data_IF_232994748964
#
_entry.id   IF_232994748964
#
_cell.length_a   1.000
_cell.length_b   1.000
_cell.length_c   1.000
_cell.angle_alpha   90.00
_cell.angle_beta   90.00
_cell.angle_gamma   90.00
#
_symmetry.space_group_name_H-M   'P 1'
#
loop_
_entity.id
_entity.type
_entity.pdbx_description
1 polymer ?
#
# COMPACT_ATOMS: atom_id res chain seq x y z
N UNK A 1 11.60 2.86 1.84
CA UNK A 1 10.81 3.97 1.39
C UNK A 1 9.61 4.25 2.47
N UNK A 2 9.63 5.68 2.62
CA UNK A 2 8.50 5.91 3.57
C UNK A 2 7.26 5.48 3.07
N UNK A 3 5.84 4.93 4.03
CA UNK A 3 4.68 4.76 3.28
C UNK A 3 4.01 4.69 4.82
N UNK A 4 2.73 4.93 4.47
CA UNK A 4 1.70 4.83 5.60
C UNK A 4 0.70 3.91 5.85
N UNK A 5 1.06 2.90 6.96
CA UNK A 5 -0.06 1.86 6.96
C UNK A 5 -1.07 2.14 8.31
N UNK A 6 -2.34 1.58 7.87
CA UNK A 6 -3.16 1.41 8.71
C UNK A 6 -3.33 0.72 10.14
N UNK A 7 -3.30 0.98 10.74
CA UNK A 7 -2.82 -0.06 12.04
C UNK A 7 -4.45 -0.70 12.98
N UNK A 8 -5.52 -0.80 12.04
CA UNK A 8 -7.05 -1.23 12.30
C UNK A 8 -7.00 -2.83 12.25
N UNK A 9 -5.71 -3.74 11.78
CA UNK A 9 -5.74 -4.65 11.34
C UNK A 9 -6.26 -5.01 9.78
N UNK A 10 -7.03 -4.04 8.87
CA UNK A 10 -7.26 -4.14 7.91
C UNK A 10 -6.48 -3.93 6.99
N UNK A 11 -4.98 -4.14 7.02
CA UNK A 11 -4.13 -3.91 5.61
C UNK A 11 -4.28 -2.76 5.16
N UNK A 12 -4.73 -1.67 5.61
CA UNK A 12 -4.76 -0.34 4.13
C UNK A 12 -3.37 0.30 3.91
N UNK A 13 -2.55 0.35 3.17
CA UNK A 13 -1.38 0.98 3.16
C UNK A 13 -1.45 2.46 2.14
N UNK A 14 -0.86 3.22 2.05
CA UNK A 14 -0.28 4.59 1.19
C UNK A 14 0.77 5.05 1.59
N UNK A 15 1.27 5.26 -0.17
CA UNK A 15 2.75 6.50 -0.16
C UNK A 15 2.46 8.21 0.92
N UNK A 16 1.17 8.30 0.66
CA UNK A 16 1.06 9.53 0.92
C UNK A 16 0.31 9.28 2.18
N UNK A 17 0.77 10.47 3.26
CA UNK A 17 0.10 10.45 4.71
C UNK A 17 -1.51 11.31 4.85
N UNK A 18 -2.15 10.49 5.17
CA UNK A 18 -3.48 10.08 4.93
C UNK A 18 -4.40 9.30 5.90
N UNK A 19 -5.52 9.37 5.86
CA UNK A 19 -6.29 8.20 6.56
C UNK A 19 -6.92 7.02 6.32
N UNK A 20 -6.87 6.43 6.91
CA UNK A 20 -7.69 4.61 6.24
C UNK A 20 -8.51 4.63 5.90
N UNK A 21 -8.79 4.31 4.68
CA UNK A 21 -9.99 4.29 3.85
C UNK A 21 -11.40 3.00 3.32
N UNK A 22 -10.36 1.92 4.20
CA UNK A 22 -11.27 0.55 4.79
C UNK A 22 -12.37 0.62 5.59
N UNK A 23 -13.43 0.83 4.82
CA UNK A 23 -14.72 1.07 5.86
C UNK A 23 -15.21 -0.18 6.91
N UNK A 24 -14.94 -1.03 6.35
CA UNK A 24 -14.76 -2.13 7.27
C UNK A 24 -13.89 -2.23 8.65
N UNK A 25 -13.02 -1.59 8.73
CA UNK A 25 -11.47 -1.17 9.62
C UNK A 25 -12.11 -0.64 10.49
N UNK A 26 -11.66 -0.87 12.21
CA UNK A 26 -11.55 -0.33 13.24
C UNK A 26 -11.33 1.16 13.33
N UNK A 27 -10.31 1.14 12.80
CA UNK A 27 -9.24 2.57 12.32
C UNK A 27 -10.07 2.87 10.63
N UNK A 28 -11.20 2.60 10.63
CA UNK A 28 -11.76 3.51 9.49
C UNK A 28 -11.45 5.31 9.75
N UNK A 29 -11.31 6.44 8.76
CA UNK A 29 -10.84 7.58 8.85
C UNK A 29 -9.60 8.04 9.57
N UNK A 30 -9.53 7.40 10.76
CA UNK A 30 -7.91 7.45 11.70
C UNK A 30 -6.59 8.01 10.78
N UNK A 31 -5.79 8.83 10.88
CA UNK A 31 -4.66 8.93 10.40
C UNK A 31 -4.13 7.43 10.11
N UNK A 32 -3.27 7.04 9.31
CA UNK A 32 -2.56 5.93 8.97
C UNK A 32 -0.90 6.38 9.49
N UNK A 33 -0.72 5.33 9.90
CA UNK A 33 0.74 5.48 10.61
C UNK A 33 2.18 5.52 9.75
N UNK A 34 3.10 6.38 10.14
CA UNK A 34 3.75 6.08 9.25
C UNK A 34 4.84 5.07 9.80
N UNK A 35 5.36 3.99 8.39
CA UNK A 35 6.18 2.90 8.52
C UNK A 35 8.08 3.19 7.58
N UNK A 36 8.47 2.79 8.83
CA UNK A 36 9.96 2.75 8.48
C UNK A 36 10.69 1.40 8.11
N UNK A 37 9.55 0.79 7.43
CA UNK A 37 10.07 -0.69 6.65
C UNK A 37 10.88 -0.24 5.28
N UNK A 38 12.27 -1.12 5.28
CA UNK A 38 12.98 -1.37 4.19
C UNK A 38 12.19 -2.10 3.29
N UNK A 39 11.33 -2.93 3.51
CA UNK A 39 10.88 -4.18 2.23
C UNK A 39 9.47 -3.89 1.74
N UNK A 40 8.78 -2.74 2.08
CA UNK A 40 7.34 -2.66 2.06
C UNK A 40 6.28 -3.92 2.13
N UNK A 41 6.91 -4.54 2.58
CA UNK A 41 6.22 -5.88 2.83
C UNK A 41 5.26 -6.00 3.65
N UNK A 42 4.38 -5.10 4.25
CA UNK A 42 3.24 -4.62 5.17
C UNK A 42 2.09 -5.50 4.78
N UNK A 43 1.92 -6.00 3.46
CA UNK A 43 0.51 -6.21 3.52
C UNK A 43 0.11 -6.93 1.93
N UNK A 44 2.06 -7.35 1.51
CA UNK A 44 1.51 -8.42 0.24
C UNK A 44 1.05 -7.51 -1.08
N UNK A 45 2.27 -6.63 -1.55
CA UNK A 45 1.30 -6.11 -3.25
C UNK A 45 0.26 -5.99 -3.14
N UNK A 46 -0.60 -4.63 -2.97
CA UNK A 46 -0.72 -3.92 -4.50
C UNK A 46 0.22 -3.15 -5.56
N UNK A 47 0.35 -4.42 -6.20
CA UNK A 47 0.98 -4.20 -6.99
C UNK A 47 -0.28 -3.74 -7.83
N UNK A 48 -0.27 -2.04 -7.87
CA UNK A 48 -0.98 -1.80 -9.39
C UNK A 48 -0.06 -2.45 -10.56
N UNK A 49 -0.73 -3.73 -10.60
CA UNK A 49 -0.16 -4.52 -12.02
C UNK A 49 -0.27 -3.11 -13.04
N UNK A 50 0.51 -2.87 -13.49
CA UNK A 50 1.41 -1.73 -15.00
C UNK A 50 1.80 -3.11 -15.30
N UNK A 51 1.30 -4.41 -15.51
CA UNK A 51 1.54 -5.28 -16.71
C UNK A 51 2.65 -3.72 -17.78
N UNK A 52 3.80 -3.61 -17.59
CA UNK A 52 4.97 -3.72 -18.33
C UNK A 52 4.88 -5.20 -19.13
N UNK A 53 4.07 -5.12 -20.67
CA UNK A 53 4.35 -5.87 -21.33
C UNK A 53 5.31 -5.75 -22.32
N UNK A 54 6.54 -5.35 -21.79
CA UNK A 54 8.17 -5.10 -23.03
C UNK A 54 8.15 -6.79 -23.12
N UNK A 55 7.69 -7.05 -24.53
CA UNK A 55 8.17 -8.16 -25.30
C UNK A 55 8.54 -7.24 -26.31
N UNK A 56 9.96 -6.63 -26.39
CA UNK A 56 10.29 -6.36 -27.76
C UNK A 56 10.50 -7.82 -28.57
N UNK A 57 9.86 -8.23 -29.22
CA UNK A 57 9.54 -9.19 -30.29
C UNK A 57 10.50 -8.80 -31.72
N UNK A 58 12.08 -8.88 -31.52
CA UNK A 58 12.54 -9.03 -32.92
C UNK A 58 12.54 -9.93 -33.56
N UNK A 59 11.56 -9.27 -34.64
CA UNK A 59 11.95 -10.63 -36.06
C UNK A 59 11.52 -10.01 -37.23
#
# INVERSE_FOLDING_TARGET
MSHYICTGGCKGESVNPGVCQTSTCLDYTQPLKECDCEDGKHYGSFEEEKDDNSFDDKV
#
